data_IF_393332896096
#
_entry.id   IF_393332896096
#
_cell.length_a   1.000
_cell.length_b   1.000
_cell.length_c   1.000
_cell.angle_alpha   90.00
_cell.angle_beta   90.00
_cell.angle_gamma   90.00
#
_symmetry.space_group_name_H-M   'P 1'
#
loop_
_entity.id
_entity.type
_entity.pdbx_description
1 polymer ?
#
# COMPACT_ATOMS: atom_id res chain seq x y z
N UNK A 1 11.29 -34.94 -51.80
CA UNK A 1 11.16 -34.94 -49.97
C UNK A 1 11.80 -34.33 -48.98
N UNK A 2 12.58 -33.07 -49.39
CA UNK A 2 13.75 -32.80 -48.37
C UNK A 2 13.28 -31.43 -48.05
N UNK A 3 12.64 -30.30 -48.94
CA UNK A 3 11.99 -29.42 -48.41
C UNK A 3 10.64 -28.99 -47.33
N UNK A 4 10.08 -29.70 -47.76
CA UNK A 4 9.04 -29.91 -46.36
C UNK A 4 9.25 -30.40 -44.85
N UNK A 5 10.35 -30.95 -44.80
CA UNK A 5 10.98 -30.82 -43.37
C UNK A 5 11.44 -30.04 -42.74
N UNK A 6 12.45 -29.57 -43.64
CA UNK A 6 12.89 -27.83 -43.20
C UNK A 6 12.39 -26.80 -43.02
N UNK A 7 11.40 -27.15 -43.24
CA UNK A 7 9.99 -25.86 -42.85
C UNK A 7 9.30 -25.77 -41.90
N UNK A 8 9.29 -27.22 -41.91
CA UNK A 8 8.18 -27.52 -39.82
C UNK A 8 9.50 -27.47 -39.01
N UNK A 9 10.84 -28.07 -39.11
CA UNK A 9 11.64 -28.21 -37.96
C UNK A 9 12.02 -26.41 -37.92
N UNK A 10 12.13 -25.19 -39.03
CA UNK A 10 11.97 -23.88 -38.78
C UNK A 10 11.16 -23.30 -37.77
N UNK A 11 10.02 -23.59 -38.31
CA UNK A 11 8.14 -23.58 -37.72
C UNK A 11 8.26 -23.88 -36.07
N UNK A 12 8.89 -25.12 -35.69
CA UNK A 12 8.76 -25.46 -34.26
C UNK A 12 9.93 -24.87 -33.43
N UNK A 13 11.29 -24.46 -34.06
CA UNK A 13 12.33 -23.23 -33.39
C UNK A 13 11.59 -22.31 -32.97
N UNK A 14 10.71 -21.64 -33.78
CA UNK A 14 10.35 -20.17 -33.93
C UNK A 14 9.39 -20.13 -32.99
N UNK A 15 8.29 -21.37 -32.77
CA UNK A 15 7.50 -21.48 -31.81
C UNK A 15 8.35 -21.56 -29.85
N UNK A 16 9.44 -22.12 -30.34
CA UNK A 16 10.14 -22.73 -29.36
C UNK A 16 10.91 -21.11 -28.50
N UNK A 17 11.47 -20.20 -29.52
CA UNK A 17 12.01 -19.14 -28.96
C UNK A 17 10.55 -18.24 -28.57
N UNK A 18 9.18 -18.29 -29.12
CA UNK A 18 8.34 -17.60 -28.13
C UNK A 18 8.39 -17.71 -27.61
N UNK A 19 8.54 -19.08 -26.22
CA UNK A 19 7.92 -19.06 -25.39
C UNK A 19 9.09 -19.35 -24.48
N UNK A 20 10.01 -18.76 -24.63
CA UNK A 20 10.84 -18.08 -23.46
C UNK A 20 10.81 -16.56 -23.03
N UNK A 21 10.22 -15.86 -23.76
CA UNK A 21 10.31 -14.54 -23.01
C UNK A 21 9.54 -14.29 -22.02
N UNK A 22 10.29 -14.93 -20.99
CA UNK A 22 9.98 -14.75 -19.47
C UNK A 22 8.98 -13.52 -19.26
N UNK A 23 7.66 -13.68 -18.63
CA UNK A 23 7.25 -12.73 -18.58
C UNK A 23 7.72 -11.62 -17.84
N UNK A 24 7.23 -10.11 -17.74
CA UNK A 24 7.79 -9.23 -16.77
C UNK A 24 7.33 -9.20 -15.80
N UNK A 25 7.90 -9.17 -14.68
CA UNK A 25 8.06 -9.33 -13.39
C UNK A 25 6.91 -8.06 -13.15
N UNK A 26 5.65 -8.42 -12.51
CA UNK A 26 5.01 -7.45 -12.21
C UNK A 26 5.02 -6.62 -10.81
N UNK A 27 5.38 -5.46 -11.43
CA UNK A 27 5.89 -4.08 -10.40
C UNK A 27 4.90 -3.13 -9.67
N UNK A 28 4.96 -3.57 -8.17
CA UNK A 28 4.22 -3.35 -7.41
C UNK A 28 4.83 -2.04 -6.32
N UNK A 29 4.37 -1.07 -6.30
CA UNK A 29 4.70 0.31 -5.39
C UNK A 29 4.10 0.66 -4.26
N UNK A 30 4.88 0.75 -3.40
CA UNK A 30 4.17 1.35 -1.99
C UNK A 30 4.22 2.48 -1.70
N UNK A 31 3.19 4.13 -1.94
CA UNK A 31 3.30 4.72 -1.70
C UNK A 31 2.74 5.54 -0.49
N UNK A 32 3.43 5.95 0.25
CA UNK A 32 3.08 6.64 1.88
C UNK A 32 3.92 7.69 2.15
N UNK A 33 3.78 7.67 3.24
CA UNK A 33 4.77 7.84 4.56
C UNK A 33 5.83 7.49 5.19
N UNK A 34 6.12 8.14 6.73
CA UNK A 34 7.16 7.21 7.55
C UNK A 34 6.94 5.74 7.80
N UNK A 35 5.49 5.34 7.69
CA UNK A 35 5.34 3.80 8.28
C UNK A 35 5.87 3.24 6.75
N UNK A 36 5.13 3.20 5.25
CA UNK A 36 5.67 2.76 4.43
C UNK A 36 7.37 3.14 3.89
N UNK A 37 8.22 4.17 4.29
CA UNK A 37 9.56 4.63 4.51
C UNK A 37 10.28 3.20 5.20
N UNK A 38 10.01 2.79 6.29
CA UNK A 38 10.14 2.36 7.36
C UNK A 38 9.63 0.62 7.07
N UNK A 39 8.50 0.82 6.09
CA UNK A 39 8.31 -0.39 5.88
C UNK A 39 9.36 -1.30 4.60
N UNK A 40 10.25 -0.77 4.15
CA UNK A 40 11.66 -1.27 3.19
C UNK A 40 12.62 -1.49 4.03
N UNK A 41 12.42 -0.99 5.35
CA UNK A 41 13.77 -1.86 6.42
C UNK A 41 13.50 -3.47 6.56
N UNK A 42 14.73 -3.61 6.96
CA UNK A 42 14.00 -5.39 7.56
C UNK A 42 13.64 -5.35 9.22
N UNK A 43 12.80 -6.70 8.42
CA UNK A 43 11.23 -6.83 9.44
C UNK A 43 9.85 -5.42 9.23
N UNK A 44 10.27 -4.74 8.45
CA UNK A 44 9.44 -3.82 7.58
C UNK A 44 8.49 -4.60 6.76
N UNK A 45 7.05 -4.24 6.71
CA UNK A 45 5.84 -4.72 6.04
C UNK A 45 6.21 -5.36 4.27
N UNK A 46 7.02 -4.40 4.20
CA UNK A 46 7.43 -4.53 2.08
C UNK A 46 8.39 -5.41 2.46
N UNK A 47 9.45 -5.74 3.35
CA UNK A 47 10.46 -6.23 3.59
C UNK A 47 9.81 -7.98 3.77
N UNK A 48 9.07 -8.11 4.52
CA UNK A 48 8.15 -9.15 4.75
C UNK A 48 7.37 -9.82 3.78
N UNK A 49 6.80 -8.59 2.76
CA UNK A 49 6.21 -9.45 1.65
C UNK A 49 6.69 -9.85 0.63
N UNK A 50 8.39 -9.72 0.26
CA UNK A 50 9.47 -10.16 0.01
C UNK A 50 9.93 -11.02 0.23
N UNK A 51 10.22 -11.07 1.44
CA UNK A 51 10.61 -12.52 2.18
C UNK A 51 9.39 -13.26 1.67
N UNK A 52 7.90 -13.27 2.14
CA UNK A 52 6.90 -14.32 1.56
C UNK A 52 6.88 -14.70 0.12
N UNK A 53 6.96 -13.79 -0.80
CA UNK A 53 6.91 -14.14 -2.29
C UNK A 53 8.17 -15.08 -2.62
N UNK A 54 9.69 -14.82 -1.86
CA UNK A 54 10.75 -15.59 -1.96
C UNK A 54 10.45 -17.16 -1.45
N UNK A 55 9.94 -17.32 -0.17
CA UNK A 55 9.54 -18.61 0.20
C UNK A 55 8.43 -19.13 -0.62
N UNK A 56 7.90 -18.48 -1.49
CA UNK A 56 6.66 -19.35 -2.65
C UNK A 56 7.58 -19.11 -3.54
N UNK A 57 8.14 -18.94 -3.86
CA UNK A 57 9.00 -18.87 -5.57
C UNK A 57 8.34 -17.84 -6.09
N UNK A 58 8.12 -17.10 -5.74
CA UNK A 58 7.22 -16.01 -6.73
C UNK A 58 8.11 -14.69 -6.73
N UNK A 59 9.54 -14.59 -6.60
CA UNK A 59 10.08 -13.58 -6.35
C UNK A 59 10.74 -13.52 -7.82
N UNK A 60 10.52 -14.59 -8.66
CA UNK A 60 10.13 -13.90 -10.42
C UNK A 60 9.41 -13.15 -10.88
N UNK A 61 8.39 -13.45 -10.25
CA UNK A 61 6.82 -12.58 -11.06
C UNK A 61 6.39 -11.28 -10.28
N UNK A 62 7.15 -10.71 -9.46
CA UNK A 62 6.96 -9.34 -8.49
C UNK A 62 8.37 -8.81 -8.49
N UNK A 63 8.29 -7.45 -9.08
CA UNK A 63 9.04 -6.52 -8.17
C UNK A 63 8.56 -5.60 -7.55
N UNK A 64 9.18 -5.41 -6.08
CA UNK A 64 8.34 -4.92 -4.63
C UNK A 64 9.29 -3.31 -4.61
N UNK A 65 8.57 -2.42 -4.72
CA UNK A 65 8.74 -0.79 -4.51
C UNK A 65 8.27 0.04 -2.95
N UNK A 66 8.80 0.88 -2.16
CA UNK A 66 8.59 1.65 -1.25
C UNK A 66 9.15 2.74 -1.32
N UNK A 67 8.09 4.00 -2.07
CA UNK A 67 8.04 5.09 -2.31
C UNK A 67 7.15 5.75 -0.98
N UNK A 68 8.30 5.70 0.68
CA UNK A 68 7.58 6.39 1.58
C UNK A 68 8.46 7.38 2.07
N UNK A 69 8.27 8.62 2.68
CA UNK A 69 8.91 10.13 3.13
C UNK A 69 8.06 10.53 4.70
N UNK A 70 8.80 10.55 5.46
CA UNK A 70 8.70 10.62 6.96
C UNK A 70 7.69 12.01 6.92
N UNK A 71 6.48 11.86 7.15
CA UNK A 71 5.66 13.20 7.61
C UNK A 71 4.97 13.70 6.75
N UNK A 72 4.85 12.90 5.21
CA UNK A 72 4.03 13.06 4.02
C UNK A 72 2.27 12.87 4.57
N UNK A 73 1.62 14.14 3.66
CA UNK A 73 0.57 14.19 4.02
C UNK A 73 0.11 13.84 1.95
N UNK A 74 -1.41 13.63 2.26
CA UNK A 74 -1.90 13.55 0.57
C UNK A 74 -1.49 14.76 -0.11
N UNK A 75 -1.21 15.78 0.10
CA UNK A 75 -0.46 16.99 -0.74
C UNK A 75 1.06 16.94 -0.93
N UNK A 76 1.88 16.30 -0.35
CA UNK A 76 2.75 15.74 -0.56
C UNK A 76 3.34 14.82 -1.73
N UNK A 77 2.40 13.73 -1.26
CA UNK A 77 2.10 12.76 -2.40
C UNK A 77 1.73 12.85 -3.76
N UNK A 78 0.93 13.99 -3.77
CA UNK A 78 0.83 14.74 -5.23
C UNK A 78 1.69 15.29 -5.96
N UNK A 79 2.56 16.09 -4.79
CA UNK A 79 3.57 17.01 -5.68
C UNK A 79 4.89 15.77 -6.05
N UNK A 80 4.73 15.12 -5.64
CA UNK A 80 5.95 14.10 -5.71
C UNK A 80 6.04 13.01 -6.35
N UNK A 81 4.98 12.37 -6.68
CA UNK A 81 4.15 11.33 -7.77
C UNK A 81 4.71 10.88 -9.00
N UNK A 82 4.78 12.13 -9.70
CA UNK A 82 5.36 12.12 -11.04
C UNK A 82 6.69 11.12 -10.68
N UNK A 83 8.22 11.57 -10.22
CA UNK A 83 8.87 11.26 -9.92
C UNK A 83 9.24 10.21 -9.09
N UNK A 84 8.62 9.89 -8.15
CA UNK A 84 8.53 8.77 -6.92
C UNK A 84 8.08 7.67 -7.41
N UNK A 85 6.33 7.25 -8.31
CA UNK A 85 6.18 6.80 -8.62
C UNK A 85 5.72 6.31 -10.28
N UNK A 86 5.11 7.41 -11.22
CA UNK A 86 4.92 7.57 -12.49
C UNK A 86 5.71 7.07 -13.21
N UNK A 87 7.14 7.72 -12.95
CA UNK A 87 8.81 7.49 -13.86
C UNK A 87 9.03 5.75 -14.22
N UNK A 88 8.75 5.05 -12.22
CA UNK A 88 8.95 3.32 -12.01
C UNK A 88 7.91 2.60 -13.04
N UNK A 89 6.84 3.42 -13.89
CA UNK A 89 5.68 2.78 -14.81
C UNK A 89 5.71 1.53 -13.95
N UNK A 90 4.94 1.82 -12.75
CA UNK A 90 4.38 0.00 -11.87
C UNK A 90 3.26 -0.01 -12.31
N UNK A 91 2.79 -1.62 -12.06
CA UNK A 91 1.69 -2.05 -12.72
C UNK A 91 0.42 -2.34 -11.40
N UNK A 92 0.90 -2.36 -10.32
CA UNK A 92 -0.05 -1.66 -9.10
C UNK A 92 0.72 -0.96 -7.91
N UNK A 93 -0.33 0.31 -7.43
CA UNK A 93 0.25 0.95 -6.44
C UNK A 93 -0.77 1.21 -5.37
N UNK A 94 -0.33 0.89 -4.16
CA UNK A 94 -0.93 1.12 -2.95
C UNK A 94 -0.61 2.21 -2.50
N UNK A 95 -1.95 3.20 -1.96
CA UNK A 95 -1.61 4.37 -1.55
C UNK A 95 -1.72 4.57 -0.09
N UNK A 96 -0.93 4.53 0.76
CA UNK A 96 -1.34 4.50 2.09
C UNK A 96 -0.75 5.88 2.85
N UNK A 97 -1.81 6.35 3.07
CA UNK A 97 -1.88 7.69 3.62
C UNK A 97 -2.94 8.26 4.33
N UNK A 98 -2.45 9.67 5.23
CA UNK A 98 -3.69 10.09 6.11
C UNK A 98 -3.49 10.37 7.44
N UNK A 99 -2.40 9.41 7.88
CA UNK A 99 -2.28 9.50 9.20
C UNK A 99 -1.74 11.13 9.62
N UNK A 100 -0.49 11.50 9.34
CA UNK A 100 -0.07 12.74 9.29
C UNK A 100 -1.23 13.89 8.91
N UNK A 101 -1.87 13.69 7.90
CA UNK A 101 -3.74 14.49 7.47
C UNK A 101 -4.14 14.63 8.94
N UNK A 102 -4.24 13.76 9.85
CA UNK A 102 -4.75 13.91 10.93
C UNK A 102 -3.91 14.68 12.29
N UNK A 103 -2.70 13.50 12.21
CA UNK A 103 -1.91 13.81 13.68
C UNK A 103 -1.13 15.06 13.38
N UNK A 104 -1.24 15.55 12.65
CA UNK A 104 -0.21 16.80 11.95
C UNK A 104 -1.10 17.97 12.47
N UNK A 105 -2.12 18.13 12.06
CA UNK A 105 -3.19 18.85 12.25
C UNK A 105 -3.22 19.66 13.80
N UNK A 106 -3.37 18.45 14.45
CA UNK A 106 -3.41 18.95 15.95
C UNK A 106 -1.78 18.80 16.60
N UNK A 107 -0.84 18.20 16.51
CA UNK A 107 0.49 18.27 16.74
C UNK A 107 1.31 19.41 16.56
N UNK A 108 1.18 19.56 15.41
CA UNK A 108 1.95 20.54 14.60
C UNK A 108 1.19 21.68 13.73
N UNK A 109 0.30 21.81 13.62
CA UNK A 109 -1.17 22.84 12.92
C UNK A 109 -0.65 22.82 11.26
N UNK A 110 -0.08 21.48 10.54
CA UNK A 110 0.12 21.33 9.06
C UNK A 110 -0.35 20.13 8.64
N UNK A 111 -1.66 19.81 8.79
CA UNK A 111 -2.94 18.38 8.73
C UNK A 111 -3.40 19.09 7.21
N UNK A 112 -4.18 18.32 6.75
CA UNK A 112 -5.04 18.46 5.84
C UNK A 112 -6.19 18.46 6.07
N UNK A 113 -6.73 19.76 5.73
CA UNK A 113 -8.29 19.89 5.80
C UNK A 113 -8.94 18.76 5.07
N UNK A 114 -10.30 18.27 5.32
CA UNK A 114 -10.98 17.31 4.90
C UNK A 114 -11.21 17.25 3.73
N UNK A 115 -11.95 18.38 3.45
CA UNK A 115 -12.45 18.60 1.42
C UNK A 115 -10.84 19.04 0.78
N UNK A 116 -9.74 19.29 1.78
CA UNK A 116 -8.70 19.25 0.12
C UNK A 116 -7.88 18.06 0.59
N UNK A 117 -8.49 17.22 1.86
CA UNK A 117 -7.74 15.52 1.30
C UNK A 117 -8.08 14.99 0.52
N UNK A 118 -9.67 15.08 0.34
CA UNK A 118 -10.17 14.23 -0.88
C UNK A 118 -10.00 14.54 -1.98
N UNK A 119 -9.93 16.39 -2.60
CA UNK A 119 -9.27 16.91 -3.66
C UNK A 119 -8.03 16.08 -4.10
N UNK A 120 -7.54 16.44 -3.11
CA UNK A 120 -6.05 15.92 -3.56
C UNK A 120 -5.59 14.16 -3.99
N UNK A 121 -6.37 13.43 -2.98
CA UNK A 121 -6.67 12.45 -2.91
C UNK A 121 -7.21 11.56 -4.28
N UNK A 122 -8.57 12.32 -4.37
CA UNK A 122 -8.62 12.28 -6.19
C UNK A 122 -8.20 12.38 -7.17
N UNK A 123 -7.44 13.70 -7.42
CA UNK A 123 -6.17 13.93 -8.47
C UNK A 123 -4.82 12.96 -7.95
N UNK A 124 -4.51 12.55 -7.47
CA UNK A 124 -3.26 11.44 -7.43
C UNK A 124 -4.12 10.06 -7.81
N UNK A 125 -5.09 9.69 -7.58
CA UNK A 125 -5.88 7.95 -7.82
C UNK A 125 -5.77 8.38 -9.81
N UNK A 126 -6.63 9.61 -10.33
CA UNK A 126 -6.90 9.48 -11.46
C UNK A 126 -5.52 9.82 -12.01
N UNK A 127 -4.67 10.60 -11.53
CA UNK A 127 -3.54 10.43 -12.11
C UNK A 127 -2.94 9.53 -12.58
N UNK A 128 -3.03 8.37 -11.43
CA UNK A 128 -1.85 7.16 -11.64
C UNK A 128 -3.23 6.20 -12.99
N UNK A 129 -4.14 6.40 -13.05
CA UNK A 129 -5.72 5.68 -13.52
C UNK A 129 -4.86 5.56 -15.17
N UNK A 130 -5.04 7.00 -14.90
CA UNK A 130 -4.62 7.49 -16.62
C UNK A 130 -3.53 7.13 -17.16
N UNK A 131 -2.62 6.40 -16.63
CA UNK A 131 -1.49 5.63 -16.88
C UNK A 131 -1.69 4.68 -17.06
N UNK A 132 -3.04 3.90 -16.94
CA UNK A 132 -3.12 2.38 -16.95
C UNK A 132 -2.90 1.82 -15.36
N UNK A 133 -2.50 2.03 -14.33
CA UNK A 133 -2.02 1.89 -12.71
C UNK A 133 -3.00 0.89 -12.51
N UNK A 134 -2.97 -0.17 -12.06
CA UNK A 134 -3.94 -0.52 -11.08
C UNK A 134 -3.58 0.50 -9.69
N UNK A 135 -4.58 0.91 -9.09
CA UNK A 135 -4.68 2.20 -7.63
C UNK A 135 -5.20 0.93 -6.89
N UNK A 136 -4.48 0.11 -5.23
CA UNK A 136 -5.36 0.22 -4.26
C UNK A 136 -5.35 1.46 -3.09
N UNK A 137 -6.14 1.97 -2.88
CA UNK A 137 -6.13 2.75 -1.28
C UNK A 137 -6.22 1.78 -0.44
N UNK A 138 -5.59 2.44 0.65
CA UNK A 138 -5.35 2.01 2.14
C UNK A 138 -5.80 3.07 3.19
N UNK A 139 -7.01 2.84 4.01
CA UNK A 139 -7.04 3.14 5.46
C UNK A 139 -5.85 3.99 6.03
N UNK A 140 -6.29 5.03 6.72
CA UNK A 140 -4.93 5.01 7.81
C UNK A 140 -5.20 3.99 9.21
N UNK A 141 -4.01 3.35 9.68
CA UNK A 141 -4.47 2.35 10.68
C UNK A 141 -4.79 3.16 11.82
N UNK A 142 -3.97 3.32 12.79
CA UNK A 142 -4.70 4.09 13.80
C UNK A 142 -3.56 5.44 14.47
N UNK A 143 -4.13 6.53 15.46
CA UNK A 143 -3.21 6.87 16.23
C UNK A 143 -3.66 6.69 17.77
N UNK A 144 -2.82 6.08 18.20
CA UNK A 144 -3.23 5.07 19.38
C UNK A 144 -3.81 3.80 18.85
N UNK A 145 -4.16 2.99 20.22
CA UNK A 145 -4.75 1.52 19.99
C UNK A 145 -5.59 1.30 21.23
N UNK A 146 -6.24 1.99 22.32
CA UNK A 146 -7.43 2.64 23.04
C UNK A 146 -8.26 1.78 22.17
N UNK A 147 -9.42 1.04 22.59
CA UNK A 147 -10.65 0.18 22.39
C UNK A 147 -11.55 0.58 22.69
N UNK A 148 -11.80 1.75 23.59
CA UNK A 148 -12.92 2.64 24.21
C UNK A 148 -12.90 4.18 23.91
N UNK A 149 -12.57 4.19 22.48
CA UNK A 149 -12.66 5.23 22.04
C UNK A 149 -12.08 6.31 22.61
N UNK A 150 -11.24 6.62 23.66
CA UNK A 150 -10.42 7.73 24.16
C UNK A 150 -9.60 7.93 23.71
N UNK A 151 -9.45 7.48 22.40
CA UNK A 151 -8.18 8.06 21.16
C UNK A 151 -7.99 9.31 20.96
N UNK A 152 -7.69 10.60 20.89
CA UNK A 152 -8.43 11.61 20.94
C UNK A 152 -8.38 12.20 19.75
N UNK A 153 -8.09 11.19 18.73
CA UNK A 153 -7.60 11.57 16.89
C UNK A 153 -9.01 10.35 15.98
N UNK A 154 -9.87 9.66 16.91
CA UNK A 154 -10.59 8.59 16.61
C UNK A 154 -11.42 9.09 15.71
N UNK A 155 -12.02 10.12 16.08
CA UNK A 155 -13.40 10.96 15.28
C UNK A 155 -12.69 11.48 14.29
N UNK A 156 -11.42 11.84 13.53
CA UNK A 156 -11.23 12.63 12.79
C UNK A 156 -10.58 11.26 11.93
N UNK A 157 -9.90 10.39 12.23
CA UNK A 157 -9.08 9.26 11.69
C UNK A 157 -10.70 8.65 11.23
N UNK A 158 -11.30 8.32 11.73
CA UNK A 158 -12.38 7.34 10.91
C UNK A 158 -13.34 8.04 10.04
N UNK A 159 -13.23 9.56 10.07
CA UNK A 159 -13.72 10.32 9.23
C UNK A 159 -13.31 10.14 7.78
N UNK A 160 -11.77 10.52 7.89
CA UNK A 160 -10.64 10.27 6.57
C UNK A 160 -10.90 8.87 6.29
N UNK A 161 -10.88 7.69 7.16
CA UNK A 161 -11.05 6.45 6.68
C UNK A 161 -12.24 6.37 5.98
N UNK A 162 -13.57 6.48 6.41
CA UNK A 162 -14.66 6.55 5.83
C UNK A 162 -14.85 7.74 4.99
N UNK A 163 -14.13 8.67 4.47
CA UNK A 163 -14.04 8.94 3.16
C UNK A 163 -13.36 8.41 1.99
N UNK A 164 -11.53 7.39 2.21
CA UNK A 164 -11.42 6.85 1.66
C UNK A 164 -12.04 5.55 1.49
N UNK A 165 -12.85 4.62 1.69
CA UNK A 165 -13.73 3.51 1.87
C UNK A 165 -14.78 3.70 1.10
N UNK A 166 -15.78 4.74 0.90
CA UNK A 166 -16.80 5.55 0.20
C UNK A 166 -16.21 5.93 -0.77
N UNK A 167 -14.95 6.68 -1.04
CA UNK A 167 -14.05 6.72 -2.42
C UNK A 167 -14.05 5.66 -3.43
N UNK A 168 -13.40 5.12 -2.87
CA UNK A 168 -12.98 3.07 -2.97
C UNK A 168 -14.47 2.35 -3.84
N UNK A 169 -15.39 2.37 -3.35
CA UNK A 169 -16.63 1.81 -3.32
C UNK A 169 -17.33 2.32 -4.47
N UNK A 170 -17.49 3.86 -4.53
CA UNK A 170 -18.01 4.73 -5.91
C UNK A 170 -17.16 4.38 -7.20
N UNK A 171 -15.82 4.17 -7.18
CA UNK A 171 -14.99 4.70 -8.33
C UNK A 171 -14.73 2.73 -8.18
N UNK A 172 -14.83 1.71 -7.75
CA UNK A 172 -14.84 0.36 -7.94
C UNK A 172 -13.11 0.12 -7.68
N UNK A 173 -12.41 0.92 -6.67
CA UNK A 173 -10.93 0.67 -6.39
C UNK A 173 -10.98 -0.51 -5.55
N UNK A 174 -9.85 -1.35 -5.18
CA UNK A 174 -9.12 -1.62 -4.64
C UNK A 174 -8.78 -0.90 -3.12
N UNK A 175 -9.72 -2.02 -2.22
CA UNK A 175 -9.51 -1.06 -0.45
C UNK A 175 -8.86 -1.75 0.10
N UNK A 176 -7.79 -1.95 1.12
CA UNK A 176 -7.10 -2.44 2.07
C UNK A 176 -7.75 -1.40 3.30
N UNK A 177 -8.61 -1.86 4.09
CA UNK A 177 -9.23 -1.56 5.39
C UNK A 177 -8.49 -1.77 6.85
N UNK A 178 -6.85 -1.06 6.86
CA UNK A 178 -6.33 -1.42 8.20
C UNK A 178 -6.81 -0.68 9.15
N UNK A 179 -7.45 0.29 8.70
CA UNK A 179 -8.16 1.29 10.52
C UNK A 179 -9.36 0.02 11.07
N UNK A 180 -10.08 -0.77 10.26
CA UNK A 180 -10.64 -1.75 10.02
C UNK A 180 -10.00 -3.00 11.03
N UNK A 181 -9.44 -3.33 10.47
CA UNK A 181 -8.08 -4.66 10.96
C UNK A 181 -7.69 -4.21 12.26
N UNK A 182 -6.92 -3.45 12.43
CA UNK A 182 -5.92 -2.44 13.66
C UNK A 182 -7.14 -2.73 14.48
N UNK A 183 -8.13 -2.23 14.57
CA UNK A 183 -9.37 -1.84 15.48
C UNK A 183 -9.69 -3.61 15.70
N UNK A 184 -10.31 -4.20 15.32
CA UNK A 184 -10.70 -5.67 15.37
C UNK A 184 -9.42 -6.63 16.42
N UNK A 185 -7.77 -6.32 15.34
CA UNK A 185 -6.84 -7.09 16.28
C UNK A 185 -6.73 -6.90 17.70
N UNK A 186 -6.83 -5.13 17.86
CA UNK A 186 -6.87 -4.48 19.03
C UNK A 186 -7.88 -4.94 20.28
N UNK A 187 -9.63 -5.08 19.82
CA UNK A 187 -10.29 -5.37 20.66
C UNK A 187 -10.06 -6.82 20.87
N UNK A 188 -9.62 -7.63 20.62
CA UNK A 188 -9.27 -9.13 20.77
C UNK A 188 -7.57 -9.40 21.61
N UNK A 189 -6.94 -8.12 21.56
CA UNK A 189 -5.62 -8.45 22.21
C UNK A 189 -4.99 -7.50 23.08
N UNK A 190 -5.80 -6.12 23.14
CA UNK A 190 -5.78 -5.15 24.13
C UNK A 190 -6.66 -5.36 25.18
N UNK A 191 -6.55 -5.98 26.41
CA UNK A 191 -7.65 -6.26 27.72
C UNK A 191 -7.17 -5.24 28.28
N UNK A 192 -6.26 -4.59 28.43
CA UNK A 192 -5.91 -3.81 29.08
C UNK A 192 -6.13 -2.08 29.08
N UNK A 193 -6.68 -2.40 27.92
CA UNK A 193 -7.00 -0.61 26.81
C UNK A 193 -5.47 0.31 26.96
N UNK A 194 -4.32 -0.31 26.79
CA UNK A 194 -2.83 0.00 26.25
C UNK A 194 -3.11 1.36 25.06
N UNK A 195 -2.53 2.41 25.20
CA UNK A 195 -2.45 3.25 24.14
C UNK A 195 -1.61 2.85 23.21
N UNK A 196 -0.65 1.58 23.57
CA UNK A 196 0.61 1.43 22.12
C UNK A 196 1.06 0.13 22.96
N UNK A 197 1.95 -0.24 22.25
CA UNK A 197 2.31 -1.58 22.06
C UNK A 197 1.79 -3.04 21.44
N UNK A 198 0.82 -2.79 21.07
CA UNK A 198 0.20 -3.88 20.49
C UNK A 198 0.52 -4.50 19.13
N UNK A 199 0.39 -3.29 18.24
CA UNK A 199 0.71 -2.83 16.68
C UNK A 199 1.64 -1.91 16.75
N UNK A 200 1.72 -1.42 17.04
CA UNK A 200 2.69 0.20 17.35
C UNK A 200 3.64 -0.08 18.24
N UNK A 201 4.78 0.91 18.53
CA UNK A 201 5.72 0.95 19.47
C UNK A 201 5.55 2.55 19.81
N UNK A 202 4.75 3.62 19.15
CA UNK A 202 4.54 4.53 19.50
C UNK A 202 3.17 5.71 19.21
N UNK A 203 2.24 4.70 18.96
CA UNK A 203 0.38 4.51 18.93
C UNK A 203 0.20 5.36 17.27
N UNK A 204 1.65 4.96 16.42
CA UNK A 204 1.35 4.77 15.32
C UNK A 204 1.91 4.48 14.25
N UNK A 205 3.52 3.88 14.65
CA UNK A 205 4.25 3.53 13.72
C UNK A 205 4.45 1.93 14.11
N UNK A 206 4.42 1.19 13.54
CA UNK A 206 4.44 -0.46 13.54
C UNK A 206 4.98 -1.34 14.44
N UNK A 207 5.09 -1.69 15.20
CA UNK A 207 5.66 -2.68 15.94
C UNK A 207 6.37 -4.13 14.55
N UNK A 208 6.87 -5.02 15.35
CA UNK A 208 6.97 -6.41 14.68
C UNK A 208 5.15 -6.97 14.42
N UNK A 209 4.58 -7.08 15.48
CA UNK A 209 3.03 -8.04 15.06
C UNK A 209 2.33 -6.57 13.96
N UNK A 210 2.48 -5.36 13.67
CA UNK A 210 2.32 -4.78 13.02
C UNK A 210 2.49 -4.45 12.12
N UNK A 211 4.09 -4.91 11.60
CA UNK A 211 3.98 -5.10 10.17
C UNK A 211 3.38 -5.99 9.74
N UNK A 212 3.56 -7.28 10.49
CA UNK A 212 3.37 -8.70 10.07
C UNK A 212 1.84 -8.97 9.81
N UNK A 213 0.95 -8.18 10.16
CA UNK A 213 -0.81 -7.89 9.91
C UNK A 213 -0.58 -6.86 8.73
N UNK A 214 -0.18 -5.81 8.56
CA UNK A 214 -0.11 -5.04 7.32
C UNK A 214 0.36 -5.84 6.15
N UNK A 215 1.55 -6.60 6.49
CA UNK A 215 2.21 -7.50 5.19
C UNK A 215 1.12 -8.78 4.49
N UNK A 216 0.10 -8.94 6.09
CA UNK A 216 -0.70 -10.00 5.31
C UNK A 216 -1.97 -9.38 4.73
N UNK A 217 -2.55 -8.32 5.18
CA UNK A 217 -3.59 -7.56 4.61
C UNK A 217 -2.92 -6.86 3.21
N UNK A 218 -2.03 -6.45 3.07
CA UNK A 218 -1.62 -5.76 1.80
C UNK A 218 -1.14 -6.84 0.80
N UNK A 219 -0.72 -8.13 1.39
CA UNK A 219 -0.62 -9.07 0.46
C UNK A 219 -1.47 -10.24 0.05
N UNK A 220 -2.92 -9.98 0.25
CA UNK A 220 -4.60 -10.14 -0.03
C UNK A 220 -4.90 -9.56 -1.15
N UNK A 221 -4.40 -8.16 -1.03
CA UNK A 221 -5.47 -7.09 -2.17
C UNK A 221 -4.30 -7.49 -3.41
N UNK A 222 -3.29 -8.20 -3.25
CA UNK A 222 -2.51 -7.72 -4.26
C UNK A 222 -2.70 -9.31 -5.47
N UNK A 223 -3.31 -10.08 -5.11
CA UNK A 223 -3.87 -11.59 -5.39
C UNK A 223 -5.63 -11.30 -6.45
#
# INVERSE_FOLDING_TARGET
>A
MTGKLLLLATFFACMFLLSFRGERKKKVLFFGDSITQMGVDKGGYIDLIKTDLAQRGLSGQYEIMGAGIGGNKIYDLFLRMDKDVLSQNPDIVFIWVGVNDVWHKSSMGTGTDYDKFGKFYDAVVKKMQAQGIKVIVVTPAVIGERVDYSNAQDGDLNLYSNWIRKYAAENQIGLVDLRKSFHEYSLAHNPNNLEQGILTYDRVHLNEKGNALVASEMWKAMQ
#
